data_IF_001156528289
#
_entry.id   IF_001156528289
#
_cell.length_a   1.000
_cell.length_b   1.000
_cell.length_c   1.000
_cell.angle_alpha   90.00
_cell.angle_beta   90.00
_cell.angle_gamma   90.00
#
_symmetry.space_group_name_H-M   'P 1'
#
loop_
_entity.id
_entity.type
_entity.pdbx_description
1 polymer ?
#
# COMPACT_ATOMS: atom_id res chain seq x y z
N UNK A 1 -53.42 -5.75 -39.67
CA UNK A 1 -51.61 -5.84 -40.09
C UNK A 1 -50.88 -4.60 -39.41
N UNK A 2 -50.41 -4.79 -38.37
CA UNK A 2 -49.48 -3.99 -37.41
C UNK A 2 -48.30 -4.71 -37.31
N UNK A 3 -47.30 -3.97 -38.08
CA UNK A 3 -45.70 -4.20 -37.98
C UNK A 3 -45.18 -3.77 -36.62
N UNK A 4 -44.74 -4.22 -36.18
CA UNK A 4 -43.71 -4.19 -34.77
C UNK A 4 -42.31 -3.77 -35.75
N UNK A 5 -42.54 -2.91 -35.10
CA UNK A 5 -40.84 -1.96 -35.06
C UNK A 5 -40.25 -2.36 -33.99
N UNK A 6 -38.52 -3.70 -33.70
CA UNK A 6 -37.68 -3.58 -32.76
C UNK A 6 -36.48 -2.41 -32.89
N UNK A 7 -36.51 -1.91 -32.00
CA UNK A 7 -35.25 -0.84 -31.73
C UNK A 7 -34.52 -1.65 -30.87
N UNK A 8 -33.12 -2.08 -31.86
CA UNK A 8 -32.43 -2.71 -30.86
C UNK A 8 -31.40 -1.38 -30.17
N UNK A 9 -31.45 -1.57 -28.78
CA UNK A 9 -30.36 -1.09 -28.23
C UNK A 9 -29.22 -1.66 -28.04
N UNK A 10 -28.15 -1.28 -28.55
CA UNK A 10 -26.86 -1.48 -28.52
C UNK A 10 -26.77 -1.21 -27.00
N UNK A 11 -26.13 -1.74 -26.04
CA UNK A 11 -25.87 -1.47 -25.03
C UNK A 11 -24.30 -1.65 -24.88
N UNK A 12 -23.34 -0.29 -25.33
CA UNK A 12 -22.21 -0.34 -25.03
C UNK A 12 -21.26 -0.77 -23.86
N UNK A 13 -20.85 -1.95 -23.38
CA UNK A 13 -20.47 -2.43 -22.19
C UNK A 13 -19.29 -1.46 -21.95
N UNK A 14 -18.70 -0.72 -21.68
CA UNK A 14 -17.42 0.13 -20.92
C UNK A 14 -16.45 -1.28 -20.24
N UNK A 15 -15.66 -2.15 -20.66
CA UNK A 15 -15.18 -2.95 -19.87
C UNK A 15 -14.36 -2.28 -19.18
N UNK A 16 -14.76 -1.77 -17.82
CA UNK A 16 -13.66 -1.06 -17.23
C UNK A 16 -12.26 -1.81 -17.16
N UNK A 17 -11.32 -1.89 -17.76
CA UNK A 17 -10.04 -2.41 -17.63
C UNK A 17 -9.34 -2.24 -15.72
N UNK A 18 -10.61 -3.32 -15.28
CA UNK A 18 -10.51 -3.02 -13.81
C UNK A 18 -9.02 -3.11 -13.31
N UNK A 19 -8.63 -2.29 -12.61
CA UNK A 19 -7.48 -2.70 -11.68
C UNK A 19 -7.41 -3.54 -11.05
N UNK A 20 -6.47 -4.36 -11.23
CA UNK A 20 -6.62 -5.73 -10.60
C UNK A 20 -6.13 -5.62 -8.94
N UNK A 21 -6.03 -6.27 -7.69
CA UNK A 21 -6.25 -6.05 -6.59
C UNK A 21 -5.62 -7.25 -5.81
N UNK A 22 -4.05 -7.40 -5.45
CA UNK A 22 -3.51 -8.95 -5.09
C UNK A 22 -3.49 -8.41 -3.78
N UNK A 23 -3.07 -9.65 -3.08
CA UNK A 23 -2.48 -9.36 -1.41
C UNK A 23 -1.29 -10.39 -1.17
N UNK A 24 -0.73 -9.84 -0.37
CA UNK A 24 0.54 -10.59 0.69
C UNK A 24 0.15 -10.12 2.09
N UNK A 25 0.90 -11.23 2.51
CA UNK A 25 0.72 -11.42 3.90
C UNK A 25 2.07 -10.66 4.50
N UNK A 26 1.81 -10.12 5.68
CA UNK A 26 2.60 -9.09 6.47
C UNK A 26 2.95 -9.69 7.56
N UNK A 27 2.74 -10.78 7.61
CA UNK A 27 3.03 -11.39 8.88
C UNK A 27 2.64 -13.34 8.65
N UNK A 28 3.17 -14.17 9.56
CA UNK A 28 3.08 -15.76 9.55
C UNK A 28 4.49 -16.22 8.61
N UNK A 29 3.93 -17.80 7.82
CA UNK A 29 4.74 -18.59 7.31
C UNK A 29 5.06 -17.64 6.30
N UNK A 30 4.61 -16.50 5.41
CA UNK A 30 5.28 -15.95 3.82
C UNK A 30 6.20 -15.04 4.64
N UNK A 31 6.88 -14.65 5.95
CA UNK A 31 7.70 -13.71 6.55
C UNK A 31 8.53 -14.52 6.89
N UNK A 32 9.85 -14.18 6.48
CA UNK A 32 11.07 -14.80 6.85
C UNK A 32 12.04 -13.67 8.30
N UNK A 33 12.25 -13.94 9.21
CA UNK A 33 13.16 -12.95 10.00
C UNK A 33 14.00 -12.85 9.48
N UNK A 34 15.07 -11.61 8.88
CA UNK A 34 16.35 -11.55 8.52
C UNK A 34 16.85 -11.85 9.84
N UNK A 35 18.06 -11.88 10.02
CA UNK A 35 18.81 -11.95 11.40
C UNK A 35 18.63 -10.08 11.85
N UNK A 36 18.51 -10.15 13.33
CA UNK A 36 18.51 -9.00 14.15
C UNK A 36 19.54 -8.09 14.09
N UNK A 37 19.53 -6.72 13.26
CA UNK A 37 20.41 -6.29 13.04
C UNK A 37 20.90 -5.66 14.70
N UNK A 38 21.78 -5.59 14.92
CA UNK A 38 22.13 -4.35 16.10
C UNK A 38 21.44 -3.28 15.83
N UNK A 39 21.50 -2.70 16.88
CA UNK A 39 19.90 -1.39 17.33
C UNK A 39 18.42 -1.74 17.34
N UNK A 40 18.53 -3.22 17.79
CA UNK A 40 16.87 -3.07 17.96
C UNK A 40 15.60 -3.27 17.15
N UNK A 41 15.74 -3.07 15.94
CA UNK A 41 15.10 -3.40 14.50
C UNK A 41 15.35 -4.77 14.45
N UNK A 42 14.31 -4.84 14.46
CA UNK A 42 13.57 -6.60 13.79
C UNK A 42 12.86 -6.66 12.68
N UNK A 43 13.57 -6.99 11.50
CA UNK A 43 13.32 -7.02 10.13
C UNK A 43 12.86 -8.20 9.57
N UNK A 44 11.76 -7.99 8.89
CA UNK A 44 11.15 -9.42 8.21
C UNK A 44 11.06 -9.06 6.44
N UNK A 45 11.26 -10.16 6.11
CA UNK A 45 11.20 -10.30 4.55
C UNK A 45 10.36 -11.09 4.09
N UNK A 46 8.94 -10.53 3.26
CA UNK A 46 7.49 -10.88 3.51
C UNK A 46 7.35 -11.12 1.62
N UNK A 47 7.09 -12.47 1.68
CA UNK A 47 6.86 -12.03 -0.08
C UNK A 47 5.79 -11.68 -0.67
N UNK A 48 5.91 -10.98 -1.70
CA UNK A 48 4.80 -9.78 -2.69
C UNK A 48 4.24 -10.31 -3.97
N UNK A 49 4.32 -9.76 -5.03
CA UNK A 49 3.98 -9.95 -6.17
C UNK A 49 4.28 -9.60 -7.19
N UNK A 50 4.61 -10.20 -8.30
CA UNK A 50 5.32 -9.71 -9.68
C UNK A 50 7.09 -9.96 -9.71
N UNK A 51 7.45 -10.90 -8.67
CA UNK A 51 8.81 -10.58 -8.07
C UNK A 51 9.25 -10.04 -7.35
N UNK A 52 8.45 -8.85 -6.46
CA UNK A 52 8.96 -8.01 -6.06
C UNK A 52 8.58 -8.49 -4.23
N UNK A 53 9.12 -8.26 -3.08
CA UNK A 53 8.90 -8.49 -2.15
C UNK A 53 9.08 -7.46 -1.08
N UNK A 54 8.75 -7.27 0.36
CA UNK A 54 8.54 -6.40 0.74
C UNK A 54 9.40 -6.68 2.50
N UNK A 55 10.21 -5.74 2.69
CA UNK A 55 10.60 -5.70 4.24
C UNK A 55 9.30 -4.62 5.41
N UNK A 56 9.28 -5.66 6.69
CA UNK A 56 8.39 -5.24 7.75
C UNK A 56 9.75 -4.82 8.60
N UNK A 57 9.94 -3.90 8.62
CA UNK A 57 10.76 -3.26 9.88
C UNK A 57 9.63 -3.10 11.51
N UNK A 58 10.28 -3.62 12.39
CA UNK A 58 9.83 -3.61 13.69
C UNK A 58 10.49 -3.26 14.85
N UNK A 59 10.50 -1.85 15.51
CA UNK A 59 11.12 -1.32 16.54
C UNK A 59 10.12 -0.87 17.57
N UNK A 60 10.48 -1.09 19.41
CA UNK A 60 9.72 -0.86 20.15
C UNK A 60 8.28 -0.78 19.95
N UNK A 61 7.96 -0.38 19.59
CA UNK A 61 6.22 -0.46 19.09
C UNK A 61 5.86 0.13 17.87
N UNK A 62 6.74 0.53 16.93
CA UNK A 62 6.22 1.14 15.85
C UNK A 62 6.73 0.39 14.40
N UNK A 63 6.72 0.54 13.24
CA UNK A 63 6.47 -0.71 12.47
C UNK A 63 6.66 0.63 10.83
N UNK A 64 7.87 0.07 10.02
CA UNK A 64 7.36 0.71 8.62
C UNK A 64 7.93 -0.80 7.43
N UNK A 65 7.67 -0.31 6.19
CA UNK A 65 7.49 -1.37 4.93
C UNK A 65 8.21 -0.56 4.45
N UNK A 66 8.86 -1.42 3.85
CA UNK A 66 9.87 -1.04 2.45
C UNK A 66 9.93 -2.13 1.43
N UNK A 67 9.46 -1.61 0.06
CA UNK A 67 9.29 -1.87 -0.94
C UNK A 67 10.68 -2.42 -1.68
N UNK A 68 10.69 -3.78 -1.68
CA UNK A 68 12.09 -4.39 -2.84
C UNK A 68 11.59 -5.03 -4.24
N UNK A 69 12.41 -4.63 -5.12
CA UNK A 69 12.24 -4.66 -6.29
C UNK A 69 12.45 -6.16 -7.23
N UNK A 70 12.14 -6.49 -8.18
CA UNK A 70 12.43 -8.01 -8.64
C UNK A 70 14.06 -7.70 -9.10
N UNK A 71 14.33 -6.52 -9.16
CA UNK A 71 15.99 -6.57 -8.98
C UNK A 71 16.71 -6.52 -7.72
N UNK A 72 15.98 -6.24 -6.84
CA UNK A 72 16.83 -6.01 -5.48
C UNK A 72 16.60 -4.64 -4.92
N UNK A 73 16.15 -3.79 -5.25
CA UNK A 73 16.47 -2.21 -4.98
C UNK A 73 15.55 -2.18 -4.10
N UNK A 74 16.04 -1.50 -2.80
CA UNK A 74 14.97 -1.65 -1.70
C UNK A 74 14.68 -0.34 -1.94
N UNK A 75 13.09 0.30 -1.05
CA UNK A 75 12.64 1.14 -1.44
C UNK A 75 11.46 1.96 -0.35
N UNK A 76 12.29 2.80 0.36
CA UNK A 76 11.57 2.82 2.23
C UNK A 76 10.35 3.76 1.82
N UNK A 77 9.74 3.59 2.73
CA UNK A 77 8.50 4.00 2.35
C UNK A 77 8.40 4.65 4.37
N UNK A 78 9.15 4.73 5.13
CA UNK A 78 9.79 5.36 6.10
C UNK A 78 8.26 6.09 7.17
N UNK A 79 7.14 4.75 7.24
CA UNK A 79 5.77 5.03 8.11
C UNK A 79 6.39 5.68 9.70
N UNK A 80 7.27 5.54 9.78
CA UNK A 80 8.07 5.99 10.97
C UNK A 80 7.69 7.89 10.98
N UNK A 81 8.49 8.52 9.98
CA UNK A 81 8.65 9.63 9.64
C UNK A 81 7.48 10.13 8.74
N UNK A 82 7.08 9.62 7.98
CA UNK A 82 6.33 10.23 6.52
C UNK A 82 4.80 10.06 7.22
N UNK A 83 4.54 8.99 8.01
CA UNK A 83 2.96 8.58 8.28
C UNK A 83 2.84 9.02 9.67
N UNK A 84 3.47 8.70 10.66
CA UNK A 84 3.42 9.01 12.15
C UNK A 84 4.09 8.62 12.78
N UNK A 85 4.65 9.46 13.59
CA UNK A 85 5.62 9.55 14.67
C UNK A 85 5.13 8.15 16.09
N UNK A 86 3.55 8.24 16.29
CA UNK A 86 3.05 7.38 17.12
C UNK A 86 3.24 5.63 16.76
N UNK A 87 2.64 5.00 17.88
CA UNK A 87 3.17 3.71 18.33
C UNK A 87 1.82 3.11 17.15
N UNK A 88 2.66 2.42 16.01
CA UNK A 88 1.93 1.99 14.70
C UNK A 88 2.55 0.63 14.21
N UNK A 89 1.30 -0.14 14.53
CA UNK A 89 1.69 -1.75 13.74
C UNK A 89 1.08 -1.83 12.63
N UNK A 90 1.74 -2.34 11.38
CA UNK A 90 0.96 -2.84 10.26
C UNK A 90 0.31 -3.94 10.05
N UNK A 91 -1.11 -4.01 9.45
CA UNK A 91 -2.15 -4.42 9.78
C UNK A 91 -1.32 -5.86 8.84
N UNK A 92 -2.60 -6.84 8.91
CA UNK A 92 -1.97 -8.67 8.42
C UNK A 92 -1.80 -8.40 6.80
N UNK A 93 -2.58 -7.57 6.17
CA UNK A 93 -2.22 -7.55 4.78
C UNK A 93 -1.68 -6.18 4.01
N UNK A 94 -0.37 -6.09 2.99
CA UNK A 94 -0.71 -5.34 1.91
C UNK A 94 -1.63 -5.25 0.55
N UNK A 95 -1.80 -4.52 0.57
CA UNK A 95 -3.03 -4.79 -1.08
C UNK A 95 -2.08 -3.88 -2.13
N UNK A 96 -2.06 -4.86 -3.41
CA UNK A 96 -1.16 -4.61 -4.14
C UNK A 96 -1.64 -4.05 -5.26
N UNK A 97 -2.44 -2.68 -6.04
CA UNK A 97 -2.85 -2.01 -7.17
C UNK A 97 -2.08 -2.61 -8.10
N UNK A 98 -2.90 -3.38 -8.99
CA UNK A 98 -1.92 -4.21 -10.65
C UNK A 98 -2.50 -3.24 -11.51
N UNK A 99 -1.86 -3.34 -12.75
CA UNK A 99 -1.90 -2.68 -14.23
C UNK A 99 -1.85 -3.29 -14.77
N UNK A 100 -2.57 -3.78 -15.42
CA UNK A 100 -1.95 -4.48 -16.86
C UNK A 100 -1.21 -4.02 -17.81
N UNK A 101 0.01 -3.63 -18.87
CA UNK A 101 0.76 -3.06 -19.19
C UNK A 101 1.26 -4.58 -20.66
N UNK A 102 0.54 -4.30 -21.75
CA UNK A 102 0.67 -5.69 -22.31
C UNK A 102 0.20 -7.02 -21.73
N UNK A 103 1.16 -8.03 -22.30
CA UNK A 103 0.50 -9.07 -21.81
C UNK A 103 1.22 -9.42 -20.07
N UNK A 104 1.71 -8.29 -19.84
CA UNK A 104 2.16 -8.41 -17.81
C UNK A 104 1.44 -7.65 -16.91
N UNK A 105 1.06 -8.20 -15.40
CA UNK A 105 0.89 -7.70 -14.87
C UNK A 105 1.50 -7.09 -13.85
N UNK A 106 1.77 -5.42 -13.95
CA UNK A 106 2.60 -4.86 -13.02
C UNK A 106 1.81 -4.01 -11.59
N UNK A 107 2.44 -4.54 -10.82
CA UNK A 107 2.08 -3.39 -9.47
C UNK A 107 2.67 -1.71 -9.59
N UNK A 108 1.33 -1.06 -9.21
CA UNK A 108 1.24 0.23 -9.71
C UNK A 108 0.93 1.34 -8.27
N UNK A 109 0.63 0.91 -7.14
CA UNK A 109 0.78 1.36 -5.64
C UNK A 109 0.73 -0.06 -5.02
N UNK A 110 1.22 -0.17 -3.59
CA UNK A 110 1.31 -0.14 -1.98
C UNK A 110 -0.01 -0.08 -1.72
N UNK A 111 -0.86 -0.45 -0.62
CA UNK A 111 -1.77 -0.48 0.32
C UNK A 111 -1.29 -1.03 1.15
N UNK A 112 -1.09 -0.14 2.49
CA UNK A 112 -1.10 -0.79 3.95
C UNK A 112 -1.60 0.10 5.11
N UNK A 113 -2.38 -1.03 6.07
CA UNK A 113 -3.27 -0.22 6.91
C UNK A 113 -2.02 -0.36 8.26
N UNK A 114 -2.34 0.63 9.25
CA UNK A 114 -1.34 0.88 10.47
C UNK A 114 -2.66 0.99 11.01
N UNK A 115 -2.03 -0.05 12.20
CA UNK A 115 -3.13 -0.10 13.54
C UNK A 115 -2.11 1.17 14.93
N UNK A 116 -3.03 1.92 14.66
CA UNK A 116 -2.00 2.81 16.05
C UNK A 116 -2.38 3.08 17.07
N UNK A 117 -1.88 3.03 18.52
CA UNK A 117 -2.04 3.21 20.06
C UNK A 117 -1.79 4.40 20.08
N UNK A 118 -2.21 4.76 21.07
CA UNK A 118 -2.18 6.31 21.95
C UNK A 118 -1.36 5.49 22.99
N UNK A 119 -0.44 6.88 23.20
CA UNK A 119 0.56 6.93 24.58
C UNK A 119 0.59 7.27 25.53
N UNK A 120 0.35 7.55 26.92
CA UNK A 120 -0.07 8.38 28.05
C UNK A 120 0.75 9.57 27.87
N UNK A 121 -0.29 10.77 27.93
CA UNK A 121 0.01 12.04 27.56
C UNK A 121 0.24 12.75 26.54
N UNK A 122 -0.08 11.48 25.29
CA UNK A 122 0.32 11.91 23.59
C UNK A 122 -0.97 12.72 23.18
N UNK A 123 -0.36 13.87 22.51
CA UNK A 123 -1.05 14.62 21.56
C UNK A 123 -2.22 13.68 20.29
N UNK A 124 -3.19 14.42 19.97
CA UNK A 124 -4.15 14.18 18.84
C UNK A 124 -3.72 13.38 17.96
N UNK A 125 -2.44 13.95 17.42
CA UNK A 125 -1.73 12.57 16.37
C UNK A 125 -1.61 11.53 17.09
N UNK A 126 -1.35 11.24 17.88
CA UNK A 126 -0.83 9.61 18.41
C UNK A 126 -2.05 9.07 18.76
N UNK A 127 -3.14 9.32 18.54
CA UNK A 127 -4.49 8.73 18.85
C UNK A 127 -4.57 7.46 18.41
N UNK A 128 -5.24 6.07 19.66
CA UNK A 128 -5.84 4.84 19.24
C UNK A 128 -6.69 4.73 17.65
N UNK A 129 -6.98 4.27 16.65
CA UNK A 129 -7.18 3.67 15.41
C UNK A 129 -6.40 3.26 14.58
N UNK A 130 -6.83 3.24 13.22
CA UNK A 130 -6.42 2.99 12.22
C UNK A 130 -6.03 3.52 10.91
N UNK A 131 -5.02 3.73 10.53
CA UNK A 131 -4.37 4.67 8.91
C UNK A 131 -4.30 4.17 7.91
N UNK A 132 -4.83 4.29 6.94
CA UNK A 132 -5.00 3.46 5.49
C UNK A 132 -3.94 4.62 4.63
N UNK A 133 -2.40 4.19 4.11
CA UNK A 133 -1.66 4.39 4.09
C UNK A 133 -1.59 4.19 2.42
N UNK A 134 -1.22 4.68 0.92
CA UNK A 134 -0.58 4.22 0.22
C UNK A 134 0.26 4.87 -0.72
N UNK A 135 1.05 3.99 -1.45
CA UNK A 135 2.50 4.25 -1.92
C UNK A 135 2.32 3.99 -3.54
N UNK A 136 2.69 4.83 -4.62
CA UNK A 136 3.16 5.04 -5.37
C UNK A 136 4.34 3.81 -5.65
N UNK A 137 4.36 3.32 -6.80
CA UNK A 137 5.39 1.93 -7.17
C UNK A 137 5.54 2.80 -8.69
N UNK A 138 6.95 3.02 -8.83
CA UNK A 138 7.07 3.78 -10.49
C UNK A 138 8.42 2.54 -11.05
N UNK A 139 9.00 1.88 -11.78
CA UNK A 139 10.33 1.43 -12.31
C UNK A 139 11.51 1.78 -11.74
N UNK A 140 11.74 3.61 -10.87
CA UNK A 140 12.87 3.74 -9.97
C UNK A 140 12.56 3.87 -8.88
N UNK A 141 11.56 3.31 -8.07
CA UNK A 141 11.41 4.04 -6.67
C UNK A 141 9.76 3.31 -6.49
N UNK A 142 9.96 3.87 -5.11
CA UNK A 142 8.35 4.21 -4.05
C UNK A 142 8.03 4.65 -3.12
N UNK A 143 6.86 5.32 -3.13
CA UNK A 143 6.96 6.50 -2.06
C UNK A 143 5.38 6.84 -1.60
N UNK A 144 5.32 6.97 -0.24
CA UNK A 144 3.69 7.21 0.46
C UNK A 144 3.44 8.61 -0.39
N UNK A 145 2.34 8.42 -1.02
CA UNK A 145 1.27 9.41 -1.27
C UNK A 145 -0.09 9.71 -0.81
N UNK A 146 -0.25 9.02 -0.05
CA UNK A 146 -1.13 9.38 0.84
C UNK A 146 -1.35 8.84 2.45
N UNK A 147 -1.67 8.88 3.50
CA UNK A 147 -2.51 8.66 4.64
C UNK A 147 -3.23 9.01 5.62
N UNK A 148 -4.45 8.83 6.12
CA UNK A 148 -5.81 9.35 6.20
C UNK A 148 -6.33 8.20 6.93
N UNK A 149 -7.79 8.05 7.99
CA UNK A 149 -8.10 6.87 8.48
C UNK A 149 -8.82 5.69 7.59
N UNK A 150 -8.68 4.85 8.31
CA UNK A 150 -8.92 3.67 7.68
C UNK A 150 -10.01 3.46 7.62
N UNK A 151 -10.92 3.86 8.97
CA UNK A 151 -11.93 3.44 9.28
C UNK A 151 -13.68 4.41 8.46
N UNK A 152 -13.38 5.30 7.81
CA UNK A 152 -14.45 5.26 7.09
C UNK A 152 -14.78 4.41 5.44
N UNK A 153 -16.28 3.94 5.26
CA UNK A 153 -15.96 3.61 3.96
C UNK A 153 -15.23 3.90 2.54
N UNK A 154 -15.05 4.89 2.87
CA UNK A 154 -14.77 6.09 1.03
C UNK A 154 -12.89 5.92 1.36
N UNK A 155 -12.44 5.08 2.25
CA UNK A 155 -11.00 5.43 2.43
C UNK A 155 -10.13 4.70 0.97
N UNK A 156 -10.66 3.96 1.05
CA UNK A 156 -9.81 3.02 -0.55
C UNK A 156 -10.08 3.80 -1.91
N UNK A 157 -11.45 4.76 -1.68
CA UNK A 157 -11.74 5.20 -3.24
C UNK A 157 -10.61 6.79 -2.38
N UNK A 158 -10.57 7.33 -1.11
CA UNK A 158 -9.39 8.41 -1.36
C UNK A 158 -8.42 8.42 -2.20
N UNK A 159 -7.59 6.78 -1.14
CA UNK A 159 -6.75 6.48 -1.59
C UNK A 159 -6.42 6.39 -2.91
N UNK A 160 -6.59 5.91 -3.95
CA UNK A 160 -7.19 5.70 -4.86
C UNK A 160 -7.16 7.07 -5.86
N UNK A 161 -7.84 8.12 -5.35
CA UNK A 161 -8.22 9.26 -6.21
C UNK A 161 -6.83 10.08 -6.00
N UNK A 162 -5.92 9.67 -4.48
CA UNK A 162 -4.07 10.46 -4.76
C UNK A 162 -3.48 9.81 -5.44
N UNK A 163 -3.20 8.31 -5.44
CA UNK A 163 -2.65 7.78 -6.55
C UNK A 163 -2.52 8.32 -8.13
N UNK A 164 -4.22 8.80 -8.77
CA UNK A 164 -4.52 8.76 -9.93
C UNK A 164 -3.67 10.14 -10.02
N UNK A 165 -4.34 11.06 -8.94
CA UNK A 165 -3.99 12.47 -9.22
C UNK A 165 -2.17 12.55 -9.12
N UNK A 166 -1.45 11.89 -8.79
CA UNK A 166 0.04 11.56 -8.83
C UNK A 166 0.27 12.84 -8.20
N UNK A 167 -0.35 12.57 -6.66
CA UNK A 167 0.52 13.47 -6.13
C UNK A 167 1.80 13.69 -5.63
N UNK A 168 2.33 14.31 -5.43
CA UNK A 168 3.84 14.55 -4.35
C UNK A 168 3.69 13.48 -3.40
N UNK A 169 5.29 13.09 -3.28
CA UNK A 169 5.71 12.02 -2.16
C UNK A 169 4.73 12.86 -1.10
N UNK A 170 4.13 12.50 0.05
CA UNK A 170 4.64 12.97 1.32
C UNK A 170 5.91 13.01 1.86
N UNK A 171 6.64 12.23 1.70
CA UNK A 171 8.21 12.21 2.19
C UNK A 171 9.15 12.40 0.87
N UNK A 172 10.70 12.30 0.92
CA UNK A 172 11.45 12.25 -0.46
C UNK A 172 10.85 11.05 -0.88
N UNK A 173 11.40 11.25 -2.08
CA UNK A 173 11.41 9.79 -3.62
C UNK A 173 12.85 9.25 -2.97
N UNK A 174 12.79 8.65 -2.25
CA UNK A 174 14.24 7.91 -2.55
C UNK A 174 14.19 6.76 -3.36
N UNK A 175 15.21 7.10 -4.12
CA UNK A 175 15.99 6.18 -5.36
C UNK A 175 17.06 6.19 -4.99
N UNK A 176 17.53 4.75 -3.96
CA UNK A 176 19.33 5.04 -3.89
C UNK A 176 20.16 4.73 -4.93
#
# INVERSE_FOLDING_TARGET
MVRSMLVALLLCSASHAGAASLYSDLYGSRCKTLDAGHGGTRTRRCDGVAGYRLLVHEAEATTSVDVVSPRGEVWPLDYWDVVTPGLARVGRKAEWRMQRRGAQLVPTALLVRLDTASAPGSGPRMASGAILTAARIAPDGACVVYSGSATPATASAAANRALEKRRNCLGVLRAD
#
